data_IF_003448651347
#
_entry.id   IF_003448651347
#
_cell.length_a   1.000
_cell.length_b   1.000
_cell.length_c   1.000
_cell.angle_alpha   90.00
_cell.angle_beta   90.00
_cell.angle_gamma   90.00
#
_symmetry.space_group_name_H-M   'P 1'
#
loop_
_entity.id
_entity.type
_entity.pdbx_description
1 polymer ?
#
# COMPACT_ATOMS: atom_id res chain seq x y z
N UNK A 1 15.95 29.37 15.59
CA UNK A 1 15.15 28.99 16.49
C UNK A 1 13.41 28.71 15.54
N UNK A 2 12.94 27.23 16.28
CA UNK A 2 11.46 26.84 15.43
C UNK A 2 11.81 26.20 14.32
N UNK A 3 12.67 25.27 14.03
CA UNK A 3 12.26 23.70 13.57
C UNK A 3 11.92 22.77 14.47
N UNK A 4 12.97 22.75 15.35
CA UNK A 4 13.00 21.57 16.79
C UNK A 4 11.12 21.00 17.43
N UNK A 5 11.29 22.07 17.51
CA UNK A 5 9.40 22.04 18.49
C UNK A 5 8.08 22.29 17.48
N UNK A 6 8.53 22.08 16.08
CA UNK A 6 7.11 21.87 15.34
C UNK A 6 7.31 20.14 15.03
N UNK A 7 8.91 19.83 14.39
CA UNK A 7 8.80 18.45 14.57
C UNK A 7 8.82 17.30 15.53
N UNK A 8 9.02 18.26 16.95
CA UNK A 8 8.19 17.15 18.17
C UNK A 8 6.86 17.32 18.41
N UNK A 9 6.39 18.17 18.18
CA UNK A 9 4.58 18.25 18.29
C UNK A 9 3.90 17.50 17.14
N UNK A 10 4.73 17.49 15.41
CA UNK A 10 4.13 16.44 14.90
C UNK A 10 4.50 14.91 15.33
N UNK A 11 5.60 14.84 15.57
CA UNK A 11 6.06 13.37 16.16
C UNK A 11 5.16 12.89 17.46
N UNK A 12 5.00 14.17 18.55
CA UNK A 12 3.67 13.37 19.57
C UNK A 12 2.62 13.21 19.12
N UNK A 13 2.41 14.57 18.13
CA UNK A 13 0.79 14.04 17.73
C UNK A 13 0.71 12.63 16.97
N UNK A 14 1.65 12.18 15.87
CA UNK A 14 1.41 11.12 14.94
C UNK A 14 1.69 9.49 16.28
N UNK A 15 2.69 10.16 17.14
CA UNK A 15 2.69 9.07 18.57
C UNK A 15 1.38 8.52 19.27
N UNK A 16 0.22 10.04 19.70
CA UNK A 16 -0.69 9.53 19.92
C UNK A 16 -1.83 8.81 19.42
N UNK A 17 -2.08 9.16 18.08
CA UNK A 17 -2.83 8.88 17.02
C UNK A 17 -2.46 7.56 17.00
N UNK A 18 -0.89 7.20 16.71
CA UNK A 18 -1.02 5.80 16.75
C UNK A 18 -0.99 4.99 17.70
N UNK A 19 -0.60 5.22 19.02
CA UNK A 19 -1.62 4.43 19.95
C UNK A 19 -3.51 4.27 20.03
N UNK A 20 -4.07 5.80 19.75
CA UNK A 20 -5.36 5.29 19.14
C UNK A 20 -5.76 4.51 18.24
N UNK A 21 -4.80 4.33 17.49
CA UNK A 21 -5.10 3.17 15.96
C UNK A 21 -5.18 1.96 16.30
N UNK A 22 -3.90 1.57 17.23
CA UNK A 22 -3.71 0.14 17.31
C UNK A 22 -4.05 -0.48 18.49
N UNK A 23 -5.19 0.60 19.69
CA UNK A 23 -5.80 0.04 20.59
C UNK A 23 -7.61 0.31 20.26
N UNK A 24 -7.87 -0.84 21.10
CA UNK A 24 -9.50 -1.00 21.41
C UNK A 24 -10.39 0.30 21.10
N UNK A 25 -10.77 1.46 20.40
CA UNK A 25 -11.31 2.35 20.50
C UNK A 25 -12.75 2.14 22.05
N UNK A 26 -12.65 3.23 22.89
CA UNK A 26 -13.29 3.39 23.88
C UNK A 26 -15.00 2.94 23.39
N UNK A 27 -15.17 3.50 22.63
CA UNK A 27 -17.12 3.10 22.23
C UNK A 27 -17.08 1.47 22.33
N UNK A 28 -16.11 0.92 21.58
CA UNK A 28 -16.42 -0.37 21.61
C UNK A 28 -16.02 -1.27 22.79
N UNK A 29 -14.96 -1.13 23.79
CA UNK A 29 -14.56 -1.25 24.84
C UNK A 29 -15.92 -1.22 26.04
N UNK A 30 -16.64 0.44 26.13
CA UNK A 30 -17.88 0.55 26.37
C UNK A 30 -18.79 -0.81 26.33
N UNK A 31 -19.16 -1.08 25.28
CA UNK A 31 -20.15 -1.83 25.12
C UNK A 31 -19.89 -3.00 25.20
N UNK A 32 -18.56 -3.43 25.14
CA UNK A 32 -17.75 -5.29 25.74
C UNK A 32 -18.26 -4.79 27.24
N UNK A 33 -17.77 -4.18 28.30
CA UNK A 33 -17.80 -4.17 29.34
C UNK A 33 -19.04 -4.29 29.72
N UNK A 34 -20.62 -3.34 28.84
CA UNK A 34 -22.18 -3.66 29.41
C UNK A 34 -22.44 -5.06 28.97
N UNK A 35 -21.99 -5.56 28.10
CA UNK A 35 -22.14 -7.10 27.11
C UNK A 35 -21.85 -7.99 28.80
N UNK A 36 -20.28 -7.96 29.22
CA UNK A 36 -20.13 -9.22 30.16
C UNK A 36 -20.88 -8.61 31.68
N UNK A 37 -21.18 -7.42 31.70
CA UNK A 37 -21.73 -7.27 33.31
C UNK A 37 -23.53 -7.75 32.72
N UNK A 38 -24.45 -8.10 31.65
CA UNK A 38 -25.73 -8.37 31.48
C UNK A 38 -25.12 -10.00 31.47
N UNK A 39 -23.80 -10.03 31.52
CA UNK A 39 -24.05 -11.85 30.84
C UNK A 39 -23.89 -12.40 32.53
N UNK A 40 -23.22 -11.33 33.37
CA UNK A 40 -22.93 -12.20 35.36
C UNK A 40 -24.56 -11.70 35.11
N UNK A 41 -25.15 -10.85 34.92
CA UNK A 41 -26.61 -10.77 35.35
C UNK A 41 -27.52 -11.68 35.08
N UNK A 42 -27.67 -12.62 33.83
CA UNK A 42 -27.77 -13.48 33.09
C UNK A 42 -27.39 -14.76 34.32
N UNK A 43 -26.62 -15.24 34.40
CA UNK A 43 -26.20 -16.02 35.22
C UNK A 43 -26.48 -15.62 36.64
N UNK A 44 -26.67 -15.25 37.49
CA UNK A 44 -27.69 -14.57 38.65
C UNK A 44 -29.10 -15.04 38.02
N UNK A 45 -29.56 -14.79 36.94
CA UNK A 45 -30.81 -15.14 37.18
C UNK A 45 -31.52 -16.50 36.54
N UNK A 46 -30.67 -17.49 36.43
CA UNK A 46 -30.54 -18.47 35.97
C UNK A 46 -31.06 -19.72 37.41
N UNK A 47 -30.96 -18.70 38.26
CA UNK A 47 -31.25 -19.88 39.35
C UNK A 47 -33.21 -19.14 39.84
N UNK A 48 -33.72 -18.39 39.03
CA UNK A 48 -34.27 -18.18 39.57
C UNK A 48 -35.85 -18.78 38.67
N UNK A 49 -36.85 -18.85 38.98
CA UNK A 49 -37.53 -20.01 38.17
C UNK A 49 -39.07 -19.75 38.30
N UNK A 50 -39.50 -18.63 39.20
CA UNK A 50 -40.65 -17.80 38.87
C UNK A 50 -40.94 -17.69 37.71
N UNK A 51 -42.26 -17.16 37.06
CA UNK A 51 -42.55 -16.38 35.71
C UNK A 51 -41.69 -14.88 35.72
N UNK A 52 -41.10 -14.46 36.53
CA UNK A 52 -40.57 -12.60 36.84
C UNK A 52 -39.61 -12.39 36.53
N UNK A 53 -38.93 -13.88 37.09
CA UNK A 53 -37.36 -14.21 36.87
C UNK A 53 -37.21 -14.40 35.07
N UNK A 54 -38.00 -15.27 35.01
CA UNK A 54 -37.72 -15.70 33.49
C UNK A 54 -37.90 -14.98 32.16
N UNK A 55 -39.24 -13.57 33.01
CA UNK A 55 -39.31 -12.96 31.66
C UNK A 55 -38.00 -11.66 32.05
N UNK A 56 -37.55 -11.52 33.26
CA UNK A 56 -36.52 -10.60 33.43
C UNK A 56 -35.25 -11.19 32.02
N UNK A 57 -35.25 -12.69 32.33
CA UNK A 57 -33.87 -13.32 32.07
C UNK A 57 -33.77 -13.27 30.39
N UNK A 58 -35.54 -13.29 29.96
CA UNK A 58 -35.65 -13.12 28.27
C UNK A 58 -35.04 -11.85 28.18
N UNK A 59 -35.63 -10.95 29.10
CA UNK A 59 -34.87 -9.31 28.59
C UNK A 59 -33.52 -8.84 28.48
N UNK A 60 -32.82 -9.47 29.28
CA UNK A 60 -31.34 -9.54 29.55
C UNK A 60 -31.07 -10.30 28.40
N UNK A 61 -31.47 -11.08 27.88
CA UNK A 61 -30.71 -12.34 26.45
C UNK A 61 -30.94 -11.37 25.33
N UNK A 62 -31.89 -10.98 25.27
CA UNK A 62 -32.11 -10.03 24.30
C UNK A 62 -31.33 -8.44 23.94
N UNK A 63 -31.05 -8.40 25.19
CA UNK A 63 -30.54 -7.21 25.10
C UNK A 63 -28.74 -7.35 25.21
N UNK A 64 -27.99 -8.36 25.34
CA UNK A 64 -27.02 -8.87 24.71
C UNK A 64 -26.38 -9.35 23.47
N UNK A 65 -27.78 -9.86 23.18
CA UNK A 65 -27.79 -10.25 21.50
C UNK A 65 -27.77 -9.08 20.59
N UNK A 66 -28.70 -7.74 20.88
CA UNK A 66 -28.63 -6.68 20.33
C UNK A 66 -26.69 -5.74 20.62
N UNK A 67 -26.90 -6.07 21.91
CA UNK A 67 -25.48 -5.10 22.44
C UNK A 67 -24.01 -6.00 21.34
N UNK A 68 -24.17 -7.43 21.22
CA UNK A 68 -23.34 -8.31 20.37
C UNK A 68 -23.55 -8.07 19.03
N UNK A 69 -24.35 -7.65 18.66
CA UNK A 69 -24.38 -7.17 17.07
C UNK A 69 -23.64 -6.15 17.01
N UNK A 70 -24.23 -5.21 17.60
CA UNK A 70 -23.63 -3.48 17.51
C UNK A 70 -22.14 -3.61 17.76
N UNK A 71 -21.70 -4.22 18.65
CA UNK A 71 -19.64 -4.60 19.24
C UNK A 71 -19.40 -5.48 17.90
N UNK A 72 -19.70 -6.34 17.20
CA UNK A 72 -19.09 -7.22 16.15
C UNK A 72 -19.28 -6.15 14.63
N UNK A 73 -20.04 -5.37 14.63
CA UNK A 73 -20.05 -4.31 13.77
C UNK A 73 -19.32 -3.20 13.78
N UNK A 74 -19.19 -2.76 14.69
CA UNK A 74 -17.74 -2.23 15.31
C UNK A 74 -16.55 -2.48 15.50
N UNK A 75 -16.45 -4.03 15.87
CA UNK A 75 -15.08 -4.29 16.01
C UNK A 75 -14.72 -4.71 13.85
N UNK A 76 -16.16 -4.90 13.37
CA UNK A 76 -15.47 -5.30 11.86
C UNK A 76 -15.52 -3.83 11.13
N UNK A 77 -16.11 -2.98 11.53
CA UNK A 77 -15.28 -1.56 11.27
C UNK A 77 -13.87 -1.24 11.51
N UNK A 78 -13.59 -1.29 12.31
CA UNK A 78 -12.40 -1.30 13.29
C UNK A 78 -11.25 -1.81 12.59
N UNK A 79 -10.98 -2.94 12.46
CA UNK A 79 -10.38 -4.08 11.91
C UNK A 79 -10.03 -3.22 10.23
N UNK A 80 -11.37 -3.24 9.73
CA UNK A 80 -10.94 -2.69 8.19
C UNK A 80 -10.20 -1.59 8.44
N UNK A 81 -10.73 -0.56 8.78
CA UNK A 81 -9.97 1.13 9.46
C UNK A 81 -8.04 0.37 9.20
N UNK A 82 -8.25 -0.46 10.33
CA UNK A 82 -7.11 -0.83 10.98
C UNK A 82 -5.94 -1.14 9.72
N UNK A 83 -6.33 -2.50 9.01
CA UNK A 83 -5.59 -3.11 8.06
C UNK A 83 -5.55 -1.92 6.99
N UNK A 84 -6.21 -1.18 6.79
CA UNK A 84 -5.87 -0.32 5.61
C UNK A 84 -5.06 0.60 6.26
N UNK A 85 -4.89 0.83 7.16
CA UNK A 85 -3.95 1.77 7.44
C UNK A 85 -2.36 1.28 7.49
N UNK A 86 -2.31 -0.24 8.22
CA UNK A 86 -1.26 -0.78 8.33
C UNK A 86 -1.13 -1.74 6.69
N UNK A 87 -1.58 -1.46 5.67
CA UNK A 87 -1.27 -1.66 4.32
C UNK A 87 -0.49 -0.41 4.18
N UNK A 88 -1.16 0.94 4.24
CA UNK A 88 -0.20 2.45 3.50
C UNK A 88 1.03 2.35 4.33
N UNK A 89 0.97 2.18 5.73
CA UNK A 89 2.48 1.93 6.36
C UNK A 89 3.22 0.96 5.76
N UNK A 90 2.71 0.11 5.38
CA UNK A 90 3.59 -1.24 4.78
C UNK A 90 4.47 -0.42 3.27
N UNK A 91 3.35 -0.37 2.70
CA UNK A 91 3.80 0.47 1.12
C UNK A 91 4.92 1.11 1.49
N UNK A 92 4.56 2.45 2.82
CA UNK A 92 6.00 3.45 2.99
C UNK A 92 7.18 2.92 2.99
N UNK A 93 7.00 2.09 4.25
CA UNK A 93 8.34 1.37 4.10
C UNK A 93 9.05 0.25 3.15
N UNK A 94 8.41 -0.30 2.19
CA UNK A 94 8.49 -0.54 1.37
C UNK A 94 8.80 0.26 0.11
N UNK A 95 8.84 1.14 0.02
CA UNK A 95 9.15 2.37 -1.29
C UNK A 95 10.63 2.77 -0.15
N UNK A 96 10.73 3.28 1.32
CA UNK A 96 12.07 3.69 1.49
C UNK A 96 13.06 2.65 1.73
N UNK A 97 13.02 1.08 1.78
CA UNK A 97 13.80 0.68 1.80
C UNK A 97 14.27 0.11 -0.17
N UNK A 98 13.27 0.17 -0.75
CA UNK A 98 13.58 0.04 -2.32
C UNK A 98 14.47 1.00 -2.65
N UNK A 99 14.47 2.52 -2.21
CA UNK A 99 15.10 3.62 -2.67
C UNK A 99 16.64 3.74 -1.71
N UNK A 100 16.66 2.80 -0.83
CA UNK A 100 17.84 2.63 0.21
C UNK A 100 18.48 1.23 -0.74
N UNK A 101 17.80 0.64 -1.24
CA UNK A 101 18.46 -0.52 -2.43
C UNK A 101 18.76 -0.25 -3.63
N UNK A 102 18.25 1.10 -4.09
CA UNK A 102 18.57 1.56 -5.35
C UNK A 102 19.85 2.52 -5.06
N UNK A 103 19.91 2.95 -3.79
CA UNK A 103 21.12 3.88 -3.83
C UNK A 103 22.30 2.91 -3.53
N UNK A 104 22.02 2.08 -2.64
CA UNK A 104 23.35 1.01 -2.52
C UNK A 104 23.87 0.57 -3.99
N UNK A 105 23.01 0.00 -4.82
CA UNK A 105 23.32 -0.38 -5.76
C UNK A 105 23.93 0.21 -7.33
N UNK A 106 23.75 1.92 -6.89
CA UNK A 106 24.32 2.90 -7.55
C UNK A 106 25.84 3.47 -7.10
N UNK A 107 26.00 2.92 -5.93
CA UNK A 107 27.46 3.33 -4.89
C UNK A 107 28.21 2.05 -5.79
N UNK A 108 27.42 0.53 -5.69
CA UNK A 108 28.36 -0.69 -5.94
C UNK A 108 28.12 -0.58 -7.87
N UNK A 109 28.24 0.66 -8.27
CA UNK A 109 27.74 0.59 -9.78
C UNK A 109 26.90 -0.84 -10.29
N UNK A 110 26.24 -1.18 -9.96
CA UNK A 110 25.66 -1.96 -10.28
C UNK A 110 24.13 -2.12 -10.80
N UNK A 111 24.35 -1.02 -11.88
CA UNK A 111 23.41 -0.65 -12.77
C UNK A 111 22.30 -1.60 -13.06
N UNK A 112 22.03 -3.05 -13.37
CA UNK A 112 21.39 -4.04 -13.84
C UNK A 112 20.78 -3.78 -12.71
N UNK A 113 21.02 -4.25 -11.33
CA UNK A 113 20.29 -4.43 -9.38
C UNK A 113 19.38 -2.87 -10.12
N UNK A 114 20.25 -1.92 -9.72
CA UNK A 114 19.61 -0.53 -9.78
C UNK A 114 18.22 -0.23 -10.85
N UNK A 115 18.12 -0.93 -11.45
CA UNK A 115 17.65 -0.59 -13.48
C UNK A 115 16.14 -1.34 -12.44
N UNK A 116 16.57 -2.59 -12.18
CA UNK A 116 15.58 -3.57 -12.03
C UNK A 116 14.84 -3.40 -10.62
N UNK A 117 14.89 -2.80 -9.38
CA UNK A 117 14.46 -2.14 -8.79
C UNK A 117 13.90 -0.78 -8.72
N UNK A 118 14.65 0.38 -9.57
CA UNK A 118 13.62 1.16 -10.12
C UNK A 118 12.59 1.39 -10.72
N UNK A 119 12.52 0.09 -12.25
CA UNK A 119 11.51 0.59 -13.08
C UNK A 119 10.76 -0.73 -12.94
N UNK A 120 11.18 -2.09 -12.26
CA UNK A 120 10.10 -3.14 -11.18
C UNK A 120 9.15 -2.79 -10.58
N UNK A 121 10.38 -2.64 -8.98
CA UNK A 121 9.98 -2.62 -8.05
C UNK A 121 9.04 -1.09 -7.59
N UNK A 122 9.79 -0.44 -7.72
CA UNK A 122 9.74 1.56 -7.15
C UNK A 122 8.25 1.76 -8.03
N UNK A 123 8.48 1.68 -9.51
CA UNK A 123 7.18 2.07 -9.98
C UNK A 123 5.61 1.07 -9.53
N UNK A 124 6.10 -0.39 -9.40
CA UNK A 124 5.24 -1.07 -9.03
C UNK A 124 4.52 -0.60 -7.47
N UNK A 125 5.42 -0.02 -6.68
CA UNK A 125 5.14 0.36 -5.41
C UNK A 125 4.02 1.95 -5.32
N UNK A 126 4.28 2.27 -6.04
CA UNK A 126 4.20 4.05 -6.34
C UNK A 126 2.78 3.93 -6.90
N UNK A 127 2.64 2.77 -8.22
CA UNK A 127 1.86 2.58 -8.24
C UNK A 127 0.60 1.86 -7.14
N UNK A 128 0.87 0.83 -6.58
CA UNK A 128 0.00 0.68 -5.27
C UNK A 128 -0.19 1.76 -4.20
N UNK A 129 0.54 2.43 -4.66
CA UNK A 129 -0.02 4.37 -3.72
C UNK A 129 -0.88 4.86 -4.21
N UNK A 130 -1.12 4.68 -5.60
CA UNK A 130 -2.69 5.71 -6.43
C UNK A 130 -1.32 6.91 -7.17
N UNK A 131 0.29 6.92 -6.79
CA UNK A 131 1.13 7.38 -7.93
C UNK A 131 1.22 7.00 -9.31
N UNK A 132 0.56 7.83 -10.10
CA UNK A 132 0.45 7.69 -11.21
C UNK A 132 1.95 7.81 -11.88
N UNK A 133 2.50 7.28 -12.47
CA UNK A 133 3.92 7.69 -13.44
C UNK A 133 3.74 8.68 -13.47
N UNK A 134 5.00 9.70 -12.87
CA UNK A 134 4.89 11.19 -13.84
C UNK A 134 5.79 10.63 -14.87
N UNK A 135 4.55 12.03 -15.66
CA UNK A 135 5.56 11.57 -16.94
C UNK A 135 6.46 11.78 -17.98
N UNK A 136 7.54 12.44 -17.04
CA UNK A 136 9.35 12.69 -17.19
C UNK A 136 10.15 11.13 -17.27
N UNK A 137 9.17 9.87 -16.52
CA UNK A 137 10.07 9.03 -16.52
C UNK A 137 9.89 7.94 -17.87
N UNK A 138 10.03 8.05 -18.93
CA UNK A 138 9.87 7.64 -20.49
C UNK A 138 11.07 6.97 -20.25
N UNK A 139 10.80 5.88 -21.39
CA UNK A 139 11.57 4.69 -21.80
C UNK A 139 13.29 5.49 -22.26
N UNK A 140 13.39 6.54 -22.54
CA UNK A 140 14.05 7.52 -22.78
C UNK A 140 15.11 8.17 -21.58
N UNK A 141 14.56 8.33 -20.32
CA UNK A 141 15.48 8.36 -19.22
C UNK A 141 15.86 6.97 -19.19
N UNK A 142 15.28 6.14 -19.23
CA UNK A 142 16.04 4.89 -19.23
C UNK A 142 16.99 4.45 -19.99
N UNK A 143 16.97 4.68 -20.99
CA UNK A 143 18.11 4.37 -22.12
C UNK A 143 19.32 5.19 -21.25
N UNK A 144 18.86 6.22 -20.78
CA UNK A 144 20.03 7.45 -20.59
C UNK A 144 20.90 6.37 -19.08
N UNK A 145 20.01 4.75 -18.36
CA UNK A 145 20.56 4.60 -17.41
C UNK A 145 21.43 3.14 -18.27
N UNK A 146 21.67 2.79 -18.95
CA UNK A 146 22.00 1.65 -20.07
C UNK A 146 23.60 1.38 -20.17
N UNK A 147 24.19 0.78 -19.24
CA UNK A 147 25.64 0.61 -19.90
C UNK A 147 26.06 0.06 -21.29
N UNK A 148 25.14 -0.41 -21.67
CA UNK A 148 25.14 -0.15 -23.06
C UNK A 148 24.69 0.51 -24.22
N UNK A 149 25.65 1.35 -24.68
CA UNK A 149 25.39 2.72 -25.83
C UNK A 149 24.60 1.88 -26.56
N UNK A 150 24.60 1.11 -27.08
CA UNK A 150 24.05 0.71 -28.87
C UNK A 150 22.53 0.25 -27.86
N UNK A 151 22.40 -0.46 -26.94
CA UNK A 151 21.09 -0.80 -26.51
C UNK A 151 20.42 0.47 -25.91
N UNK A 152 21.34 1.35 -25.04
CA UNK A 152 20.51 2.51 -24.94
C UNK A 152 19.94 3.57 -26.58
N UNK A 153 20.55 3.73 -27.02
CA UNK A 153 20.27 3.95 -28.49
C UNK A 153 19.35 3.94 -29.08
N UNK A 154 19.21 1.97 -29.42
CA UNK A 154 17.74 1.73 -29.47
C UNK A 154 16.57 2.26 -28.77
N UNK A 155 16.62 1.77 -27.39
CA UNK A 155 15.38 2.31 -26.52
C UNK A 155 14.84 3.40 -26.74
N UNK A 156 16.20 4.49 -26.99
CA UNK A 156 15.58 5.98 -27.15
C UNK A 156 15.02 6.30 -28.48
N UNK A 157 15.52 5.32 -29.69
CA UNK A 157 14.89 5.59 -30.76
C UNK A 157 13.69 4.91 -31.18
N UNK A 158 13.45 4.02 -30.26
CA UNK A 158 12.10 2.52 -30.30
C UNK A 158 11.15 3.85 -29.63
N UNK A 159 11.41 4.44 -28.44
CA UNK A 159 10.70 5.33 -28.08
C UNK A 159 10.26 6.55 -28.78
N UNK A 160 10.87 7.31 -28.94
CA UNK A 160 10.47 8.30 -30.15
C UNK A 160 9.42 7.98 -31.14
N UNK A 161 10.07 7.00 -31.85
CA UNK A 161 8.95 6.33 -32.92
C UNK A 161 7.83 5.75 -32.12
N UNK A 162 7.74 5.02 -31.39
CA UNK A 162 6.54 4.99 -30.70
C UNK A 162 5.67 5.73 -30.58
N UNK A 163 6.25 7.16 -29.87
CA UNK A 163 5.37 8.19 -29.36
C UNK A 163 4.96 8.90 -30.95
N UNK A 164 5.85 8.98 -31.71
CA UNK A 164 5.16 9.43 -33.02
C UNK A 164 4.40 8.64 -33.99
N UNK A 165 4.43 7.41 -33.75
CA UNK A 165 3.09 6.40 -34.28
C UNK A 165 2.14 7.00 -33.67
N UNK A 166 2.05 6.49 -32.35
CA UNK A 166 0.63 6.64 -31.25
C UNK A 166 -0.05 7.64 -31.32
N UNK A 167 0.79 9.11 -31.01
CA UNK A 167 0.23 10.16 -30.93
C UNK A 167 0.90 11.68 -31.58
N UNK A 168 1.41 11.54 -32.48
CA UNK A 168 2.14 12.25 -33.88
C UNK A 168 1.44 11.60 -35.24
N UNK A 169 0.37 10.61 -35.10
CA UNK A 169 -0.66 10.23 -36.25
C UNK A 169 0.34 9.53 -37.70
N UNK A 170 1.90 9.37 -37.23
CA UNK A 170 2.46 8.79 -38.07
C UNK A 170 3.02 7.78 -38.59
N UNK A 171 1.56 6.84 -39.59
CA UNK A 171 1.40 5.64 -39.81
C UNK A 171 2.71 5.03 -40.65
N UNK A 172 3.87 5.56 -41.01
CA UNK A 172 4.74 5.13 -41.54
C UNK A 172 6.26 5.05 -40.82
N UNK A 173 6.03 4.62 -39.39
CA UNK A 173 6.72 4.49 -38.67
C UNK A 173 6.46 3.32 -37.91
N UNK A 174 5.75 2.59 -38.47
CA UNK A 174 5.24 1.22 -37.93
C UNK A 174 6.03 0.40 -38.55
N UNK A 175 6.40 0.07 -40.07
CA UNK A 175 7.73 -0.66 -40.12
C UNK A 175 9.48 -0.83 -39.51
N UNK A 176 9.43 0.93 -38.99
CA UNK A 176 10.69 1.01 -38.38
C UNK A 176 10.64 0.45 -36.84
N UNK A 177 9.88 0.60 -35.72
CA UNK A 177 9.55 0.28 -34.58
C UNK A 177 9.63 -1.67 -34.49
N UNK A 178 8.69 -2.24 -35.69
CA UNK A 178 9.38 -3.70 -35.63
C UNK A 178 10.78 -4.22 -35.92
N UNK A 179 11.67 -3.00 -36.90
CA UNK A 179 13.10 -3.09 -36.76
C UNK A 179 13.54 -2.91 -35.75
N UNK A 180 13.28 -1.83 -35.15
CA UNK A 180 14.02 -1.54 -33.80
C UNK A 180 14.03 -2.69 -32.56
N UNK A 181 12.36 -3.00 -32.67
CA UNK A 181 12.45 -4.37 -31.72
C UNK A 181 13.21 -5.77 -32.20
N UNK A 182 13.38 -5.93 -33.32
CA UNK A 182 14.45 -7.33 -33.67
C UNK A 182 16.12 -7.10 -33.26
N UNK A 183 16.26 -5.39 -33.86
CA UNK A 183 17.64 -5.18 -33.36
C UNK A 183 18.16 -5.11 -32.08
N UNK A 184 16.94 -4.74 -31.12
CA UNK A 184 17.02 -4.95 -29.92
C UNK A 184 17.23 -5.96 -29.21
N UNK A 185 16.53 -6.77 -29.59
CA UNK A 185 16.13 -8.44 -29.32
C UNK A 185 17.79 -9.10 -29.84
N UNK A 186 17.88 -8.73 -30.64
CA UNK A 186 19.33 -9.10 -31.43
C UNK A 186 20.74 -8.87 -30.66
N UNK A 187 20.60 -7.38 -30.18
CA UNK A 187 21.52 -7.17 -29.43
C UNK A 187 21.91 -7.83 -27.97
N UNK A 188 20.39 -7.94 -27.15
CA UNK A 188 20.17 -8.66 -25.67
C UNK A 188 20.49 -9.87 -26.07
N UNK A 189 20.21 -10.83 -27.05
CA UNK A 189 20.94 -12.10 -27.27
C UNK A 189 22.16 -12.25 -27.34
N UNK A 190 22.85 -11.35 -28.16
CA UNK A 190 24.36 -11.01 -28.13
C UNK A 190 25.42 -11.27 -27.58
N UNK A 191 24.73 -10.89 -26.38
CA UNK A 191 25.50 -10.42 -24.61
C UNK A 191 25.09 -12.22 -23.32
N UNK A 192 23.97 -12.60 -24.02
CA UNK A 192 23.84 -14.60 -23.56
C UNK A 192 24.82 -15.60 -23.93
N UNK A 193 25.97 -15.55 -24.76
CA UNK A 193 26.94 -16.49 -25.31
C UNK A 193 28.26 -15.44 -24.98
#
# INVERSE_FOLDING_TARGET
FLPDKAIDLVDEAASRLRIEIDSMPQEIDEVERKILQLEIQRQALLKEKDKAGVERREAVEKEIAELKEKSGGMKAQWQAEKEAVQKVRKLREEVEQTKLAIEQAERSYDLNRAAELKYGKMLELLHQRGIEKPAWITPHEFAATMKDPRAAALVGEFTTTYNSLRFGNDHAAAPRLVALLDELRKSLLARRG
#
